data_IF_187685866194
#
_entry.id   IF_187685866194
#
_cell.length_a   1.000
_cell.length_b   1.000
_cell.length_c   1.000
_cell.angle_alpha   90.00
_cell.angle_beta   90.00
_cell.angle_gamma   90.00
#
_symmetry.space_group_name_H-M   'P 1'
#
loop_
_entity.id
_entity.type
_entity.pdbx_description
1 polymer ?
#
# COMPACT_ATOMS: atom_id res chain seq x y z
N UNK A 1 61.04 -83.52 -15.46
CA UNK A 1 61.95 -82.88 -16.59
C UNK A 1 60.80 -81.75 -17.28
N UNK A 2 61.08 -80.63 -17.77
CA UNK A 2 61.12 -80.02 -18.64
C UNK A 2 59.54 -79.57 -19.33
N UNK A 3 59.15 -78.40 -19.41
CA UNK A 3 57.93 -77.42 -20.14
C UNK A 3 58.07 -77.98 -21.35
N UNK A 4 56.79 -77.89 -22.06
CA UNK A 4 56.58 -76.90 -23.41
C UNK A 4 55.66 -77.65 -24.59
N UNK A 5 54.42 -77.17 -24.83
CA UNK A 5 53.96 -76.17 -25.84
C UNK A 5 54.17 -77.21 -27.39
N UNK A 6 52.67 -77.30 -27.92
CA UNK A 6 52.37 -77.51 -29.10
C UNK A 6 50.91 -77.68 -29.64
N UNK A 7 50.02 -76.23 -29.68
CA UNK A 7 50.03 -75.60 -30.92
C UNK A 7 48.90 -76.54 -32.08
N UNK A 8 47.51 -76.32 -32.15
CA UNK A 8 46.74 -76.05 -33.22
C UNK A 8 46.57 -77.13 -34.00
N UNK A 9 45.42 -77.69 -34.18
CA UNK A 9 44.13 -78.04 -35.42
C UNK A 9 42.86 -77.65 -35.37
N UNK A 10 42.66 -77.15 -36.50
CA UNK A 10 41.02 -76.69 -36.80
C UNK A 10 40.63 -78.23 -37.22
N UNK A 11 38.99 -77.99 -36.69
CA UNK A 11 37.84 -78.86 -37.23
C UNK A 11 36.75 -77.96 -38.00
N UNK A 12 36.61 -78.08 -39.27
CA UNK A 12 35.18 -77.76 -39.23
C UNK A 12 33.83 -78.59 -39.27
N UNK A 13 32.83 -77.81 -39.49
CA UNK A 13 31.24 -78.42 -39.90
C UNK A 13 30.82 -78.69 -38.37
N UNK A 14 29.77 -78.44 -38.55
CA UNK A 14 28.27 -78.34 -39.30
C UNK A 14 27.05 -77.19 -38.56
N UNK A 15 26.31 -76.57 -39.46
CA UNK A 15 25.51 -75.92 -39.36
C UNK A 15 24.27 -76.65 -39.80
N UNK A 16 23.11 -76.85 -39.06
CA UNK A 16 21.77 -77.23 -39.25
C UNK A 16 20.96 -76.41 -38.19
N UNK A 17 19.85 -76.20 -39.16
CA UNK A 17 19.08 -75.23 -39.15
C UNK A 17 18.10 -75.12 -37.40
N UNK A 18 16.97 -73.99 -36.92
CA UNK A 18 16.65 -74.02 -35.84
C UNK A 18 15.34 -74.26 -35.45
N UNK A 19 15.06 -75.40 -34.11
CA UNK A 19 13.67 -75.76 -33.58
C UNK A 19 13.42 -74.25 -32.76
N UNK A 20 11.79 -73.93 -33.73
CA UNK A 20 11.39 -73.19 -32.68
C UNK A 20 10.77 -73.77 -31.34
N UNK A 21 11.03 -73.19 -30.31
CA UNK A 21 9.79 -73.46 -29.21
C UNK A 21 9.09 -72.26 -28.56
N UNK A 22 7.84 -72.18 -28.88
CA UNK A 22 7.18 -71.46 -28.32
C UNK A 22 6.51 -71.57 -26.40
N UNK A 23 7.05 -70.65 -26.06
CA UNK A 23 6.66 -70.67 -24.82
C UNK A 23 6.50 -69.11 -24.32
N UNK A 24 5.16 -68.82 -23.92
CA UNK A 24 4.38 -68.78 -23.25
C UNK A 24 4.45 -67.16 -22.38
N UNK A 25 3.53 -66.04 -22.70
CA UNK A 25 2.89 -65.34 -21.65
C UNK A 25 3.24 -65.32 -20.34
N UNK A 26 3.77 -64.83 -19.51
CA UNK A 26 3.49 -64.04 -18.08
C UNK A 26 4.84 -64.15 -17.45
N UNK A 27 5.07 -63.24 -17.19
CA UNK A 27 5.52 -62.79 -15.54
C UNK A 27 6.74 -61.30 -15.58
N UNK A 28 5.92 -60.44 -14.73
CA UNK A 28 6.77 -59.42 -13.93
C UNK A 28 8.03 -58.34 -14.92
N UNK A 29 6.77 -57.35 -15.25
CA UNK A 29 7.30 -56.16 -14.89
C UNK A 29 6.57 -55.05 -15.20
N UNK A 30 6.35 -54.82 -13.48
CA UNK A 30 5.25 -53.79 -12.95
C UNK A 30 6.70 -52.53 -12.84
N UNK A 31 6.18 -51.87 -14.07
CA UNK A 31 7.11 -50.43 -14.11
C UNK A 31 6.52 -49.73 -13.54
N UNK A 32 6.70 -49.71 -11.85
CA UNK A 32 6.10 -48.82 -10.95
C UNK A 32 7.36 -47.15 -11.37
N UNK A 33 5.94 -46.52 -12.02
CA UNK A 33 6.12 -45.10 -12.65
C UNK A 33 5.65 -44.49 -11.03
N UNK A 34 6.47 -44.21 -10.28
CA UNK A 34 5.86 -43.49 -9.44
C UNK A 34 6.82 -42.15 -9.95
N UNK A 35 6.12 -41.16 -10.32
CA UNK A 35 5.57 -39.82 -10.63
C UNK A 35 5.88 -39.01 -9.25
N UNK A 36 6.97 -38.62 -8.78
CA UNK A 36 7.38 -38.10 -8.22
C UNK A 36 6.78 -36.50 -8.80
N UNK A 37 5.64 -36.01 -8.71
CA UNK A 37 4.81 -34.54 -9.63
C UNK A 37 5.58 -34.08 -8.21
N UNK A 38 6.78 -33.51 -8.81
CA UNK A 38 7.67 -31.81 -7.48
C UNK A 38 6.93 -30.61 -8.51
N UNK A 39 5.73 -30.45 -8.13
CA UNK A 39 5.24 -29.00 -8.23
C UNK A 39 6.34 -28.06 -7.93
N UNK A 40 7.16 -27.80 -8.55
CA UNK A 40 7.13 -26.22 -7.98
C UNK A 40 6.17 -25.25 -8.13
N UNK A 41 5.78 -25.09 -7.13
CA UNK A 41 4.63 -24.14 -6.87
C UNK A 41 5.17 -22.74 -7.51
N UNK A 42 5.15 -22.32 -8.40
CA UNK A 42 5.28 -20.95 -8.45
C UNK A 42 3.97 -20.31 -8.12
N UNK A 43 4.26 -19.92 -6.77
CA UNK A 43 3.17 -19.01 -6.37
C UNK A 43 2.76 -17.77 -7.13
N UNK A 44 2.41 -17.59 -8.25
CA UNK A 44 2.48 -16.19 -8.71
C UNK A 44 1.88 -15.34 -7.62
N UNK A 45 2.75 -14.34 -7.53
CA UNK A 45 1.78 -13.17 -6.36
C UNK A 45 0.57 -12.67 -6.61
N UNK A 46 -0.75 -13.15 -5.81
CA UNK A 46 -1.86 -13.25 -6.34
C UNK A 46 -2.12 -11.65 -6.66
N UNK A 47 -3.19 -10.50 -7.32
CA UNK A 47 -3.41 -9.48 -7.07
C UNK A 47 -4.28 -9.23 -5.94
N UNK A 48 -4.59 -7.86 -5.13
CA UNK A 48 -5.51 -8.22 -3.72
C UNK A 48 -6.83 -7.70 -4.74
N UNK A 49 -7.56 -8.59 -4.10
CA UNK A 49 -9.29 -7.98 -4.59
C UNK A 49 -10.16 -8.37 -3.05
N UNK A 50 -10.81 -7.55 -3.12
CA UNK A 50 -11.58 -7.58 -1.66
C UNK A 50 -11.44 -6.96 -0.38
N UNK A 51 -11.79 -7.68 1.22
CA UNK A 51 -11.03 -6.76 2.17
C UNK A 51 -10.19 -7.64 2.90
N UNK A 52 -9.27 -7.43 3.82
CA UNK A 52 -8.53 -7.72 4.66
C UNK A 52 -8.98 -6.84 5.49
N UNK A 53 -7.99 -7.82 7.07
CA UNK A 53 -7.97 -6.57 8.06
C UNK A 53 -6.39 -6.27 8.50
N UNK A 54 -6.33 -5.46 9.00
CA UNK A 54 -4.89 -4.78 9.70
C UNK A 54 -4.76 -4.72 11.13
N UNK A 55 -4.31 -5.50 11.58
CA UNK A 55 -4.05 -5.31 13.33
C UNK A 55 -3.29 -6.72 13.72
N UNK A 56 -2.87 -6.84 15.03
CA UNK A 56 -2.64 -7.77 16.04
C UNK A 56 -3.47 -9.57 15.36
N UNK A 57 -4.54 -8.95 15.14
CA UNK A 57 -4.70 -10.61 14.17
C UNK A 57 -5.39 -10.46 12.61
N UNK A 58 -4.82 -9.61 12.29
CA UNK A 58 -5.52 -9.41 11.10
C UNK A 58 -4.56 -9.88 10.00
N UNK A 59 -4.64 -10.08 8.68
CA UNK A 59 -4.03 -10.08 7.22
C UNK A 59 -2.66 -9.29 7.55
N UNK A 60 -2.47 -8.37 7.68
CA UNK A 60 -1.75 -7.62 7.47
C UNK A 60 -1.55 -7.14 9.54
N UNK A 61 -0.54 -7.24 9.48
CA UNK A 61 0.13 -6.81 11.16
C UNK A 61 0.32 -5.05 11.58
N UNK A 62 0.83 -4.67 10.35
CA UNK A 62 0.23 -2.96 10.04
C UNK A 62 0.40 -2.11 8.79
N UNK A 63 -0.39 -0.98 8.74
CA UNK A 63 -0.26 -0.22 7.66
C UNK A 63 0.84 -0.46 6.56
N UNK A 64 2.16 -0.62 7.11
CA UNK A 64 3.56 -1.02 6.18
C UNK A 64 3.51 -2.35 5.28
N UNK A 65 3.07 -3.34 5.96
CA UNK A 65 2.43 -4.66 5.87
C UNK A 65 1.76 -5.05 4.43
N UNK A 66 0.46 -4.20 4.60
CA UNK A 66 -0.61 -4.31 3.75
C UNK A 66 0.09 -3.42 2.66
N UNK A 67 0.43 -1.99 2.55
CA UNK A 67 1.05 -1.17 1.40
C UNK A 67 1.83 -1.99 0.81
N UNK A 68 3.12 -2.64 1.44
CA UNK A 68 4.21 -3.68 0.75
C UNK A 68 2.83 -4.55 -0.04
N UNK A 69 2.47 -5.34 0.24
CA UNK A 69 1.87 -6.52 -0.49
C UNK A 69 0.82 -5.51 -1.49
N UNK A 70 0.37 -4.39 -1.26
CA UNK A 70 -0.26 -3.35 -2.38
C UNK A 70 0.60 -3.20 -3.40
N UNK A 71 2.02 -2.55 -3.18
CA UNK A 71 2.82 -2.45 -3.88
C UNK A 71 3.33 -3.37 -5.02
N UNK A 72 3.67 -4.51 -4.00
CA UNK A 72 4.12 -5.66 -4.68
C UNK A 72 3.15 -6.68 -5.68
N UNK A 73 2.03 -6.24 -5.31
CA UNK A 73 0.94 -7.60 -6.10
C UNK A 73 0.03 -6.44 -6.82
N UNK A 74 0.08 -5.40 -6.46
CA UNK A 74 -0.84 -4.71 -7.38
C UNK A 74 -2.27 -5.51 -7.17
N UNK A 75 -3.47 -4.70 -7.38
CA UNK A 75 -4.64 -4.83 -7.09
C UNK A 75 -5.74 -5.32 -8.39
N UNK A 76 -6.51 -6.30 -8.34
CA UNK A 76 -7.60 -6.64 -9.71
C UNK A 76 -8.76 -6.35 -9.27
N UNK A 77 -8.89 -5.95 -8.47
CA UNK A 77 -10.48 -5.58 -7.97
C UNK A 77 -10.58 -4.23 -6.91
N UNK A 78 -11.59 -3.80 -6.35
CA UNK A 78 -11.13 -2.84 -5.05
C UNK A 78 -10.51 -3.66 -3.79
N UNK A 79 -10.18 -2.86 -3.24
CA UNK A 79 -9.72 -3.32 -2.29
C UNK A 79 -9.79 -2.32 -0.74
N UNK A 80 -10.51 -3.20 0.35
CA UNK A 80 -10.78 -2.50 1.76
C UNK A 80 -10.02 -3.04 2.49
N UNK A 81 -9.25 -2.23 3.26
CA UNK A 81 -8.28 -2.56 4.68
C UNK A 81 -9.33 -2.31 5.92
N UNK A 82 -9.54 -3.28 6.46
CA UNK A 82 -10.55 -2.60 7.88
C UNK A 82 -9.46 -3.23 9.21
N UNK A 83 -9.38 -1.62 9.62
CA UNK A 83 -7.98 -1.39 10.26
C UNK A 83 -8.88 -2.16 11.74
N UNK A 84 -8.32 -2.61 12.67
CA UNK A 84 -8.81 -3.51 14.12
C UNK A 84 -8.44 -2.08 14.81
N UNK A 85 -9.17 -2.20 16.01
CA UNK A 85 -8.70 -0.69 16.66
C UNK A 85 -7.60 -0.92 17.67
N UNK A 86 -6.65 -0.15 17.35
CA UNK A 86 -5.30 0.32 17.93
C UNK A 86 -4.45 1.53 17.77
N UNK A 87 -2.89 1.57 18.26
CA UNK A 87 -2.30 2.70 18.38
C UNK A 87 -1.13 1.91 17.26
N UNK A 88 -0.34 2.79 16.19
CA UNK A 88 0.00 2.00 15.51
C UNK A 88 0.85 3.06 14.75
N UNK A 89 2.16 2.72 15.28
CA UNK A 89 3.35 3.65 15.29
C UNK A 89 4.29 3.19 14.02
N UNK A 90 4.15 4.52 13.19
CA UNK A 90 4.64 4.27 11.90
C UNK A 90 4.48 5.25 10.83
N UNK A 91 5.21 5.39 9.77
CA UNK A 91 4.82 5.95 8.84
C UNK A 91 4.85 4.97 7.36
N UNK A 92 3.74 5.97 6.75
CA UNK A 92 2.81 4.84 6.22
C UNK A 92 3.59 6.47 4.21
N UNK A 93 3.93 5.72 3.67
CA UNK A 93 3.82 5.98 1.81
C UNK A 93 3.18 5.34 0.90
N UNK A 94 2.20 5.60 0.24
CA UNK A 94 1.38 4.93 -0.74
C UNK A 94 1.61 5.80 -1.68
N UNK A 95 2.19 4.69 -3.00
CA UNK A 95 1.99 5.20 -4.13
C UNK A 95 1.62 5.03 -5.29
N UNK A 96 1.60 4.94 -6.45
CA UNK A 96 0.67 4.50 -7.39
C UNK A 96 0.81 2.73 -7.03
N UNK A 97 -0.45 2.14 -7.47
CA UNK A 97 -0.83 1.06 -6.94
C UNK A 97 -0.97 0.14 -8.77
N UNK A 98 -0.04 -0.74 -9.13
CA UNK A 98 -0.63 -1.18 -10.18
C UNK A 98 -2.41 -1.97 -10.25
N UNK A 99 -2.95 -1.44 -11.17
CA UNK A 99 -4.70 -2.11 -11.00
C UNK A 99 -5.33 -1.22 -10.47
N UNK A 100 -5.38 -0.02 -9.60
CA UNK A 100 -5.92 1.16 -9.02
C UNK A 100 -6.52 1.89 -10.25
N UNK A 101 -7.78 1.94 -10.12
CA UNK A 101 -9.10 3.08 -11.05
C UNK A 101 -9.94 3.69 -10.49
N UNK A 102 -10.90 4.49 -10.58
CA UNK A 102 -11.51 4.84 -10.55
C UNK A 102 -12.88 3.74 -10.02
N UNK A 103 -12.80 2.50 -10.66
CA UNK A 103 -13.64 1.65 -10.07
C UNK A 103 -12.92 0.54 -8.81
N UNK A 104 -11.04 0.59 -8.79
CA UNK A 104 -10.96 -0.28 -8.32
C UNK A 104 -10.20 0.41 -7.29
N UNK A 105 -10.56 0.68 -6.23
CA UNK A 105 -10.30 1.87 -4.96
C UNK A 105 -9.19 0.98 -4.23
N UNK A 106 -8.38 1.50 -3.42
CA UNK A 106 -8.02 0.98 -2.20
C UNK A 106 -8.35 2.08 -1.01
N UNK A 107 -9.33 1.39 -0.29
CA UNK A 107 -10.02 1.66 1.09
C UNK A 107 -9.11 1.71 2.20
N UNK A 108 -8.55 2.29 3.25
CA UNK A 108 -8.36 1.94 4.50
C UNK A 108 -9.27 2.54 5.45
N UNK A 109 -10.50 1.81 6.48
CA UNK A 109 -10.83 2.30 7.54
C UNK A 109 -10.74 1.28 8.81
N UNK A 110 -11.44 2.15 9.56
CA UNK A 110 -11.44 1.45 11.11
C UNK A 110 -12.63 0.82 10.91
N UNK A 111 -12.22 -0.55 11.30
CA UNK A 111 -13.20 -2.39 11.43
C UNK A 111 -14.43 -0.98 12.21
N UNK A 112 -14.22 -0.25 13.31
CA UNK A 112 -15.35 -0.48 14.38
C UNK A 112 -16.20 0.93 13.47
N UNK A 113 -15.42 1.04 12.89
CA UNK A 113 -16.55 2.55 12.02
C UNK A 113 -16.18 3.93 12.68
N UNK A 114 -15.22 3.88 13.60
CA UNK A 114 -15.09 5.01 14.64
C UNK A 114 -12.93 5.29 14.63
N UNK A 115 -13.39 6.67 13.96
CA UNK A 115 -11.84 7.09 14.22
C UNK A 115 -10.76 7.38 15.06
N UNK A 116 -11.67 7.58 16.83
CA UNK A 116 -10.75 7.58 17.53
C UNK A 116 -10.57 6.16 17.85
N UNK A 117 -11.07 4.70 17.45
CA UNK A 117 -10.13 3.24 18.02
C UNK A 117 -9.01 3.27 17.19
N UNK A 118 -8.97 3.88 16.31
CA UNK A 118 -7.69 3.34 15.19
C UNK A 118 -6.76 4.60 14.88
N UNK A 119 -5.99 4.73 15.77
CA UNK A 119 -4.47 5.72 15.89
C UNK A 119 -3.41 5.41 14.88
N UNK A 120 -3.49 5.75 13.85
CA UNK A 120 -1.47 6.11 13.51
C UNK A 120 -1.39 7.08 13.77
N UNK A 121 -0.46 6.94 14.36
CA UNK A 121 0.73 8.29 14.56
C UNK A 121 2.50 7.67 14.87
N UNK A 122 2.79 9.19 14.32
CA UNK A 122 4.48 8.94 14.01
C UNK A 122 5.11 10.97 15.02
N UNK A 123 6.15 10.36 15.29
CA UNK A 123 6.93 11.50 15.50
C UNK A 123 8.10 12.07 14.73
N UNK A 124 7.70 12.62 13.93
CA UNK A 124 8.79 13.23 13.06
C UNK A 124 9.71 14.13 13.40
N UNK A 125 11.50 13.63 12.89
CA UNK A 125 12.56 14.63 13.65
C UNK A 125 13.25 15.48 13.08
N UNK A 126 12.55 15.31 11.20
CA UNK A 126 13.76 15.83 10.47
C UNK A 126 12.30 16.41 9.20
N UNK A 127 13.16 17.34 8.14
CA UNK A 127 12.20 17.55 6.89
C UNK A 127 12.23 16.36 5.72
N UNK A 128 13.14 15.45 5.73
CA UNK A 128 13.02 14.39 4.88
C UNK A 128 11.45 13.70 5.16
N UNK A 129 11.32 13.21 5.92
CA UNK A 129 10.57 11.87 6.63
C UNK A 129 9.60 13.21 7.49
N UNK A 130 8.52 14.34 7.47
CA UNK A 130 8.10 14.95 8.09
C UNK A 130 6.34 14.98 7.41
N UNK A 131 5.89 13.31 7.85
CA UNK A 131 4.73 12.88 7.63
C UNK A 131 4.40 11.83 8.73
N UNK A 132 2.98 11.69 8.94
CA UNK A 132 2.64 10.38 9.25
C UNK A 132 2.25 9.30 8.20
N UNK A 133 1.62 10.10 7.06
CA UNK A 133 1.35 9.81 5.96
C UNK A 133 1.76 10.61 4.23
N UNK A 134 2.12 9.64 3.65
CA UNK A 134 2.95 10.52 2.98
C UNK A 134 2.51 9.54 1.20
N UNK A 135 1.63 10.51 0.30
CA UNK A 135 0.86 10.20 -1.13
C UNK A 135 2.01 10.46 -1.80
N UNK A 136 2.69 9.75 -2.84
CA UNK A 136 4.33 9.77 -3.28
C UNK A 136 3.15 9.49 -4.67
N UNK A 137 2.55 10.94 -5.33
CA UNK A 137 1.81 10.03 -6.89
C UNK A 137 0.74 8.83 -6.73
N UNK A 138 0.25 8.71 -5.62
CA UNK A 138 -0.72 8.13 -4.95
C UNK A 138 -2.12 8.20 -5.91
N UNK A 139 -2.53 7.31 -6.21
CA UNK A 139 -4.04 7.26 -6.77
C UNK A 139 -5.24 6.36 -6.39
N UNK A 140 -6.39 7.10 -6.61
CA UNK A 140 -7.62 6.61 -6.38
C UNK A 140 -7.39 5.57 -4.49
N UNK A 141 -6.90 6.25 -3.84
CA UNK A 141 -7.28 5.98 -2.04
C UNK A 141 -8.31 6.94 -1.66
N UNK A 142 -8.97 5.97 -0.32
CA UNK A 142 -9.76 6.61 0.74
C UNK A 142 -8.80 6.27 1.56
N UNK A 143 -9.25 6.94 2.15
CA UNK A 143 -8.91 6.96 4.19
C UNK A 143 -10.11 7.20 4.85
N UNK A 144 -10.78 6.41 5.42
CA UNK A 144 -12.15 6.50 6.42
C UNK A 144 -11.89 6.25 7.67
N UNK A 145 -12.84 7.23 8.32
CA UNK A 145 -13.11 6.74 10.15
C UNK A 145 -11.57 6.37 10.78
N UNK A 146 -10.35 7.11 10.57
CA UNK A 146 -9.21 6.92 11.23
C UNK A 146 -8.74 8.25 11.83
N UNK A 147 -7.94 8.06 12.82
CA UNK A 147 -7.15 9.08 14.00
C UNK A 147 -5.65 9.12 12.96
N UNK A 148 -5.20 9.92 12.57
CA UNK A 148 -3.47 10.63 12.00
C UNK A 148 -3.57 11.59 12.99
N UNK A 149 -2.57 10.77 14.08
CA UNK A 149 -1.43 12.03 14.09
C UNK A 149 -0.31 11.73 14.15
N UNK A 150 0.11 13.67 14.53
CA UNK A 150 1.58 13.88 13.89
C UNK A 150 2.00 14.20 15.47
N UNK A 151 3.37 13.84 16.29
CA UNK A 151 3.70 13.81 17.40
C UNK A 151 4.81 14.73 17.35
N UNK A 152 5.25 15.52 16.51
CA UNK A 152 6.60 16.26 16.29
C UNK A 152 6.28 17.61 16.80
N UNK A 153 7.04 17.86 17.48
CA UNK A 153 7.36 19.58 17.78
C UNK A 153 7.72 20.57 17.08
N UNK A 154 8.52 19.94 15.89
CA UNK A 154 9.26 20.93 14.93
C UNK A 154 8.80 20.66 13.75
N UNK A 155 8.65 18.86 13.38
CA UNK A 155 7.96 18.72 12.04
C UNK A 155 6.59 17.52 12.61
N UNK A 156 5.46 18.06 11.96
CA UNK A 156 4.64 17.71 12.78
C UNK A 156 3.18 17.84 11.19
N UNK A 157 3.46 17.24 10.20
CA UNK A 157 2.45 16.57 9.56
C UNK A 157 1.79 15.58 9.65
N UNK A 158 0.52 15.45 9.49
CA UNK A 158 -0.49 14.62 9.57
C UNK A 158 -0.49 13.39 8.38
N UNK A 159 -0.74 14.67 6.98
CA UNK A 159 -0.69 14.50 5.65
C UNK A 159 0.59 15.18 4.90
N UNK A 160 1.03 14.45 3.61
CA UNK A 160 1.80 14.98 3.00
C UNK A 160 1.78 14.40 1.30
N UNK A 161 2.11 15.32 0.58
CA UNK A 161 1.46 14.84 -0.84
C UNK A 161 2.53 15.56 -1.86
N UNK A 162 3.13 14.75 -2.79
CA UNK A 162 3.59 15.17 -3.59
C UNK A 162 3.86 14.37 -5.02
N UNK A 163 4.11 14.57 -6.14
CA UNK A 163 4.03 13.87 -7.18
C UNK A 163 2.78 13.94 -8.42
N UNK A 164 2.43 13.15 -9.40
CA UNK A 164 0.80 13.09 -9.52
C UNK A 164 -0.06 12.80 -9.01
N UNK A 165 -1.19 13.46 -8.32
CA UNK A 165 -1.85 12.40 -7.42
C UNK A 165 -3.82 12.58 -8.12
N UNK A 166 -4.19 11.56 -7.77
CA UNK A 166 -5.51 11.63 -8.31
C UNK A 166 -6.64 10.72 -7.25
N UNK A 167 -8.05 11.13 -7.54
CA UNK A 167 -8.85 10.39 -6.56
C UNK A 167 -8.11 10.48 -5.35
N UNK A 168 -7.81 11.10 -4.57
CA UNK A 168 -7.40 10.78 -3.25
C UNK A 168 -8.87 11.55 -2.12
N UNK A 169 -9.38 10.49 -1.66
CA UNK A 169 -10.87 10.91 -0.54
C UNK A 169 -10.39 10.83 0.60
N UNK A 170 -10.18 11.50 1.72
CA UNK A 170 -10.13 11.76 3.10
C UNK A 170 -11.52 11.86 3.69
N UNK A 171 -12.41 11.14 4.08
CA UNK A 171 -13.12 11.46 5.06
C UNK A 171 -13.25 10.69 6.92
N UNK A 172 -14.27 11.32 7.09
CA UNK A 172 -14.93 11.15 8.35
C UNK A 172 -13.24 10.67 9.34
N UNK A 173 -12.34 10.98 9.03
CA UNK A 173 -11.42 11.02 9.64
C UNK A 173 -11.06 12.69 10.97
N UNK A 174 -9.93 12.33 11.68
CA UNK A 174 -9.24 12.91 13.10
C UNK A 174 -7.82 12.97 12.49
N UNK A 175 -7.80 14.30 12.04
CA UNK A 175 -6.26 14.56 11.67
C UNK A 175 -5.59 15.48 12.38
N UNK A 176 -4.80 15.20 13.35
CA UNK A 176 -4.42 15.96 14.86
C UNK A 176 -2.44 16.13 14.43
N UNK A 177 -2.54 17.70 14.36
CA UNK A 177 -1.02 17.81 14.54
C UNK A 177 -0.96 18.85 16.36
N UNK A 178 0.38 18.84 16.69
CA UNK A 178 0.45 19.46 18.01
C UNK A 178 -0.09 21.32 18.01
N UNK A 179 -0.56 21.59 18.81
CA UNK A 179 -0.67 23.44 18.81
C UNK A 179 0.80 23.76 19.43
N UNK A 180 0.16 24.79 18.63
CA UNK A 180 1.37 25.29 18.51
C UNK A 180 1.24 27.45 18.39
N UNK A 181 2.38 27.77 18.69
CA UNK A 181 2.42 29.49 18.87
C UNK A 181 3.35 30.25 17.55
N UNK A 182 3.56 29.55 17.03
CA UNK A 182 4.69 29.62 16.09
C UNK A 182 4.18 29.47 14.54
N UNK A 183 4.41 30.13 13.58
CA UNK A 183 4.30 30.01 12.17
C UNK A 183 5.41 29.66 11.41
N UNK A 184 5.14 28.47 11.13
CA UNK A 184 6.22 27.39 10.53
C UNK A 184 5.75 26.29 9.92
N UNK A 185 6.20 26.51 8.37
CA UNK A 185 5.24 25.29 7.35
C UNK A 185 6.01 24.23 7.80
N UNK A 186 7.01 23.57 8.36
CA UNK A 186 7.58 22.43 8.90
C UNK A 186 6.46 21.96 9.85
N UNK A 187 5.45 22.62 10.62
CA UNK A 187 4.44 22.20 11.16
C UNK A 187 2.56 22.41 10.71
N UNK A 188 2.38 22.35 9.03
CA UNK A 188 1.18 22.36 8.75
C UNK A 188 0.87 20.74 8.90
N UNK A 189 -0.32 20.79 9.33
CA UNK A 189 -1.24 19.37 9.74
C UNK A 189 -0.92 18.47 8.44
N UNK A 190 -1.83 19.41 7.27
CA UNK A 190 -2.01 18.77 6.24
C UNK A 190 -0.86 19.96 5.36
N UNK A 191 0.23 19.11 4.52
CA UNK A 191 0.64 19.45 3.35
C UNK A 191 0.67 19.10 2.15
N UNK A 192 -0.32 19.82 1.14
CA UNK A 192 -0.25 19.21 -0.14
C UNK A 192 0.93 19.66 -1.28
N UNK A 193 1.80 19.61 -1.75
CA UNK A 193 2.02 20.34 -2.52
C UNK A 193 2.72 19.39 -4.09
N UNK A 194 1.49 18.42 -4.82
CA UNK A 194 1.89 17.84 -6.10
C UNK A 194 2.36 18.52 -6.90
N UNK A 195 2.87 17.63 -8.07
CA UNK A 195 3.48 18.18 -9.20
C UNK A 195 1.89 18.54 -9.79
N UNK A 196 0.93 17.67 -9.93
CA UNK A 196 -0.41 17.78 -10.73
C UNK A 196 -1.53 17.12 -9.65
N UNK A 197 -2.34 17.78 -9.55
CA UNK A 197 -3.75 16.96 -8.83
C UNK A 197 -5.03 17.08 -9.48
N UNK A 198 -5.97 16.17 -9.32
CA UNK A 198 -7.30 16.09 -9.79
C UNK A 198 -7.97 15.02 -8.46
N UNK A 199 -9.23 16.07 -8.73
CA UNK A 199 -10.56 14.93 -6.85
C UNK A 199 -9.79 14.75 -5.98
N UNK A 200 -9.06 15.67 -5.34
CA UNK A 200 -9.06 15.50 -4.03
C UNK A 200 -9.80 15.91 -3.33
N UNK A 201 -10.27 15.19 -2.09
CA UNK A 201 -11.70 15.42 -1.34
C UNK A 201 -11.13 15.31 -0.16
N UNK A 202 -12.14 15.98 0.84
CA UNK A 202 -11.73 16.33 2.10
C UNK A 202 -12.79 16.47 2.93
N UNK A 203 -13.43 15.25 3.12
CA UNK A 203 -15.41 15.10 3.62
C UNK A 203 -15.42 14.85 4.65
N UNK A 204 -15.94 15.94 5.70
CA UNK A 204 -16.52 15.76 7.26
C UNK A 204 -15.24 15.33 8.38
N UNK A 205 -14.58 15.91 7.98
CA UNK A 205 -13.23 15.45 8.87
C UNK A 205 -12.79 16.42 9.99
N UNK A 206 -12.77 15.89 11.14
CA UNK A 206 -12.02 17.04 12.25
C UNK A 206 -10.41 17.48 12.08
N UNK A 207 -9.83 18.49 11.93
CA UNK A 207 -8.50 19.06 11.82
C UNK A 207 -8.08 20.16 12.37
N UNK A 208 -7.27 19.73 13.64
CA UNK A 208 -6.75 19.85 14.76
C UNK A 208 -5.13 20.50 14.95
N UNK A 209 -4.91 21.84 15.28
CA UNK A 209 -3.90 21.85 15.28
C UNK A 209 -2.92 22.01 14.64
N UNK A 210 -1.41 22.40 15.01
CA UNK A 210 -0.93 22.78 13.41
C UNK A 210 -0.41 24.12 13.94
N UNK A 211 0.55 24.72 12.39
CA UNK A 211 0.81 25.96 12.39
C UNK A 211 -0.20 26.52 11.09
N UNK A 212 -1.10 25.54 10.21
CA UNK A 212 -1.38 25.65 9.18
C UNK A 212 -2.25 24.11 9.80
N UNK A 213 -3.81 24.38 9.35
CA UNK A 213 -4.87 23.64 9.35
C UNK A 213 -4.38 22.53 8.12
N UNK A 214 -4.67 23.29 6.69
CA UNK A 214 -4.26 22.91 5.25
C UNK A 214 -3.72 23.69 4.30
N UNK A 215 -2.46 23.16 4.15
CA UNK A 215 -1.90 24.00 2.69
C UNK A 215 -2.11 23.15 1.73
N UNK A 216 -2.98 23.47 0.28
CA UNK A 216 -2.81 22.31 -0.50
C UNK A 216 -2.80 23.79 -1.91
N UNK A 217 -1.81 22.96 -2.83
CA UNK A 217 -1.41 23.66 -4.06
C UNK A 217 -1.77 22.78 -5.59
N UNK A 218 -2.58 23.13 -6.12
CA UNK A 218 -2.88 21.77 -6.92
C UNK A 218 -1.61 21.19 -8.18
N UNK A 219 -0.85 22.13 -7.92
CA UNK A 219 0.39 21.81 -9.10
C UNK A 219 1.49 22.65 -8.85
N UNK A 220 2.68 22.31 -9.73
CA UNK A 220 4.00 22.90 -9.50
C UNK A 220 4.06 24.59 -9.15
N UNK A 221 2.88 25.22 -10.09
CA UNK A 221 3.32 26.77 -10.40
C UNK A 221 1.86 26.80 -11.57
N UNK A 222 1.96 28.42 -11.83
CA UNK A 222 0.69 28.67 -12.17
C UNK A 222 0.40 28.29 -13.79
N UNK A 223 1.12 27.51 -14.34
CA UNK A 223 0.63 27.30 -15.87
C UNK A 223 -0.07 25.31 -15.50
N UNK A 224 -0.42 25.05 -14.05
CA UNK A 224 -1.06 23.96 -13.78
C UNK A 224 -2.25 24.22 -12.78
N UNK A 225 -3.87 24.26 -12.77
CA UNK A 225 -4.36 24.33 -12.05
C UNK A 225 -5.23 23.08 -11.72
N UNK A 226 -5.51 22.78 -10.49
CA UNK A 226 -6.06 21.75 -10.22
C UNK A 226 -7.60 21.47 -10.18
N UNK A 227 -8.53 20.61 -10.95
CA UNK A 227 -10.08 20.54 -11.12
C UNK A 227 -10.62 19.92 -9.71
N UNK A 228 -11.71 19.44 -9.47
CA UNK A 228 -12.31 18.95 -8.47
C UNK A 228 -11.72 18.70 -7.08
N UNK A 229 -11.66 19.71 -6.62
CA UNK A 229 -10.96 19.56 -4.91
C UNK A 229 -12.32 20.23 -4.02
N UNK A 230 -12.53 19.34 -3.47
CA UNK A 230 -13.89 19.57 -2.37
C UNK A 230 -13.15 19.32 -1.11
N UNK A 231 -13.91 20.48 -0.07
CA UNK A 231 -13.79 20.30 1.11
C UNK A 231 -15.14 20.79 1.49
N UNK A 232 -15.69 19.81 1.94
CA UNK A 232 -17.55 19.88 2.96
C UNK A 232 -17.09 19.10 3.99
N UNK A 233 -18.30 19.76 4.91
CA UNK A 233 -18.69 19.59 6.11
C UNK A 233 -17.09 19.49 7.08
N UNK A 234 -15.97 20.02 7.01
CA UNK A 234 -15.12 19.89 8.32
C UNK A 234 -14.88 20.76 8.74
N UNK A 235 -14.65 20.24 10.22
CA UNK A 235 -14.24 21.43 11.53
C UNK A 235 -12.70 21.71 11.43
N UNK A 236 -11.94 22.77 11.08
CA UNK A 236 -10.83 23.10 11.77
C UNK A 236 -10.47 23.62 12.92
N UNK A 237 -9.58 23.26 13.64
CA UNK A 237 -9.87 23.83 15.38
C UNK A 237 -8.41 24.30 15.68
N UNK A 238 -7.84 25.23 15.80
CA UNK A 238 -6.25 25.60 16.32
C UNK A 238 -5.09 25.39 15.57
N UNK A 239 -5.62 25.68 14.24
CA UNK A 239 -4.19 26.07 13.36
C UNK A 239 -3.93 27.64 13.88
N UNK A 240 -2.84 28.09 13.91
CA UNK A 240 -1.75 29.32 14.78
C UNK A 240 -2.11 30.46 13.02
N UNK A 241 -1.43 30.06 12.24
CA UNK A 241 -0.95 30.98 11.66
C UNK A 241 -1.98 31.07 10.45
N UNK A 242 -2.71 30.34 9.59
CA UNK A 242 -3.47 29.56 8.41
C UNK A 242 -4.23 28.46 8.99
N UNK A 243 -5.97 28.84 8.79
CA UNK A 243 -6.80 27.77 9.25
C UNK A 243 -6.34 26.52 7.44
N UNK A 244 -7.21 27.32 6.17
CA UNK A 244 -6.62 26.57 5.16
C UNK A 244 -6.51 27.47 3.97
N UNK A 245 -5.06 27.46 3.66
CA UNK A 245 -4.51 28.01 2.09
C UNK A 245 -4.34 26.72 0.88
N UNK A 246 -5.69 27.44 0.09
CA UNK A 246 -5.79 26.94 -1.45
C UNK A 246 -4.95 27.66 -2.56
N UNK A 247 -4.07 27.12 -3.31
CA UNK A 247 -3.73 27.65 -4.26
C UNK A 247 -3.90 26.91 -5.63
N UNK A 248 -3.96 27.21 -6.69
CA UNK A 248 -3.92 26.97 -8.49
C UNK A 248 -4.56 25.63 -8.29
N UNK A 249 -6.16 26.28 -7.98
CA UNK A 249 -7.00 25.61 -8.71
C UNK A 249 -8.05 25.73 -9.74
N UNK A 250 -8.84 25.51 -10.20
CA UNK A 250 -9.87 26.27 -11.85
C UNK A 250 -10.63 26.01 -11.34
N UNK A 251 -11.12 24.59 -10.02
CA UNK A 251 -12.65 24.83 -10.00
C UNK A 251 -12.63 24.00 -8.13
N UNK A 252 -13.14 24.08 -7.22
CA UNK A 252 -13.76 24.13 -5.70
C UNK A 252 -14.56 24.21 -5.38
N UNK A 253 -14.96 23.05 -4.47
CA UNK A 253 -16.24 23.43 -4.00
C UNK A 253 -15.75 23.20 -2.19
N UNK A 254 -15.93 24.75 -1.80
CA UNK A 254 -15.81 24.54 -0.15
C UNK A 254 -16.68 25.01 0.45
N UNK A 255 -17.87 24.06 1.40
CA UNK A 255 -19.39 23.94 1.60
C UNK A 255 -19.33 23.47 2.81
N UNK A 256 -20.11 24.06 3.71
CA UNK A 256 -20.32 23.64 5.33
C UNK A 256 -19.67 23.59 6.28
N UNK A 257 -18.16 23.76 6.05
CA UNK A 257 -17.20 23.92 6.91
C UNK A 257 -16.60 24.95 8.12
N UNK A 258 -16.31 24.55 9.10
CA UNK A 258 -16.12 25.65 10.07
C UNK A 258 -14.49 25.70 10.58
N UNK A 259 -14.24 26.75 11.05
CA UNK A 259 -13.09 27.11 10.97
C UNK A 259 -12.46 28.11 12.01
N UNK A 260 -12.13 27.96 13.80
CA UNK A 260 -11.77 28.53 14.17
C UNK A 260 -10.44 28.43 14.79
N UNK A 261 -9.89 29.69 14.33
CA UNK A 261 -8.36 29.75 14.85
C UNK A 261 -7.67 29.52 16.39
N UNK A 262 -6.63 29.24 16.21
CA UNK A 262 -6.46 29.21 17.82
C UNK A 262 -6.04 30.99 18.20
N UNK A 263 -6.95 30.70 19.65
CA UNK A 263 -7.85 32.03 19.95
C UNK A 263 -5.63 32.21 20.78
N UNK A 264 -5.39 34.03 20.26
CA UNK A 264 -4.12 34.32 20.74
C UNK A 264 -3.33 34.40 22.03
N UNK A 265 -4.09 33.85 23.48
CA UNK A 265 -3.73 33.80 24.49
C UNK A 265 -3.68 32.66 25.40
N UNK A 266 -3.36 31.24 25.16
CA UNK A 266 -3.02 30.91 26.67
C UNK A 266 -1.27 30.00 26.30
#
# INVERSE_FOLDING_TARGET
>A
MIKAKQKIQIHMDTVLQPEKKRFSFQKGVIFLLLFFHFSLGFSVAQQLSGSYSIGVSGDYSTFSDAVSALTTNGISGPVIFDVQSGTYTEQVVLGAIAGASETNTITFQSQSGNAEDVVLQYTATGTADNYVIHFDGAEHIVLNNLKIQALGTAYARTLHAQGAIQNITIEQCILEAPDTGVSNWERGNIVFQPTTSSSVKFLSNTILGGSIGMYYKGGTDVNYRAPGFEFRDNEVTGPYAYGVFLQYLTDAVIEGNTLTMRSSNL
#
